data_IF_889820382276
#
_entry.id   IF_889820382276
#
_cell.length_a   1.000
_cell.length_b   1.000
_cell.length_c   1.000
_cell.angle_alpha   90.00
_cell.angle_beta   90.00
_cell.angle_gamma   90.00
#
_symmetry.space_group_name_H-M   'P 1'
#
loop_
_entity.id
_entity.type
_entity.pdbx_description
1 polymer ?
#
# COMPACT_ATOMS: atom_id res chain seq x y z
N UNK A 1 18.63 6.85 -19.54
CA UNK A 1 18.31 6.20 -20.64
C UNK A 1 16.84 7.58 -21.15
N UNK A 2 17.03 7.52 -22.33
CA UNK A 2 16.00 8.57 -23.17
C UNK A 2 14.81 8.33 -22.79
N UNK A 3 14.31 9.80 -22.51
CA UNK A 3 12.45 9.26 -22.04
C UNK A 3 11.40 9.06 -23.42
N UNK A 4 10.66 8.04 -22.94
CA UNK A 4 9.68 7.39 -24.00
C UNK A 4 8.18 8.63 -24.31
N UNK A 5 7.83 8.79 -25.58
CA UNK A 5 6.25 9.15 -25.63
C UNK A 5 5.45 8.59 -25.21
N UNK A 6 4.18 9.39 -24.78
CA UNK A 6 3.08 8.76 -24.67
C UNK A 6 1.65 9.74 -25.42
N UNK A 7 1.30 8.16 -25.80
CA UNK A 7 -0.13 8.91 -26.60
C UNK A 7 -1.47 9.05 -25.53
N UNK A 8 -1.47 10.21 -25.17
CA UNK A 8 -2.68 10.41 -24.20
C UNK A 8 -4.22 10.58 -24.93
N UNK A 9 -5.15 10.15 -25.03
CA UNK A 9 -6.33 10.43 -25.58
C UNK A 9 -7.29 10.83 -24.42
N UNK A 10 -8.29 11.91 -24.29
CA UNK A 10 -9.37 12.52 -23.31
C UNK A 10 -10.55 11.94 -23.48
N UNK A 11 -11.31 11.25 -22.96
CA UNK A 11 -12.89 11.10 -23.67
C UNK A 11 -13.92 11.79 -22.81
N UNK A 12 -14.49 12.31 -23.27
CA UNK A 12 -16.19 12.71 -22.81
C UNK A 12 -17.14 11.88 -23.39
N UNK A 13 -17.64 10.37 -22.11
CA UNK A 13 -18.42 9.76 -21.99
C UNK A 13 -19.96 9.87 -21.70
N UNK A 14 -20.92 10.10 -22.23
CA UNK A 14 -22.52 10.36 -21.75
C UNK A 14 -23.27 8.76 -22.24
N UNK A 15 -23.64 8.59 -20.74
CA UNK A 15 -24.72 7.59 -20.39
C UNK A 15 -25.74 6.77 -19.62
N UNK A 16 -27.12 7.05 -19.80
CA UNK A 16 -27.91 6.87 -18.80
C UNK A 16 -28.47 8.19 -17.78
N UNK A 17 -27.69 9.13 -18.59
CA UNK A 17 -27.83 10.63 -17.98
C UNK A 17 -26.80 11.35 -17.50
N UNK A 18 -25.96 9.95 -17.04
CA UNK A 18 -24.63 10.96 -16.59
C UNK A 18 -23.69 10.97 -17.83
N UNK A 19 -22.63 11.68 -17.21
CA UNK A 19 -21.64 12.09 -18.21
C UNK A 19 -19.92 11.87 -17.17
N UNK A 20 -19.18 11.09 -17.72
CA UNK A 20 -17.61 10.48 -17.09
C UNK A 20 -16.22 11.37 -18.03
N UNK A 21 -15.45 11.59 -17.86
CA UNK A 21 -14.67 12.17 -18.42
C UNK A 21 -13.50 10.85 -18.33
N UNK A 22 -12.84 10.37 -18.97
CA UNK A 22 -11.87 9.40 -19.18
C UNK A 22 -10.61 9.53 -19.84
N UNK A 23 -9.37 9.53 -19.32
CA UNK A 23 -8.08 9.85 -19.90
C UNK A 23 -7.40 8.38 -19.93
N UNK A 24 -7.04 7.75 -21.32
CA UNK A 24 -6.64 6.82 -21.54
C UNK A 24 -5.27 6.51 -22.59
N UNK A 25 -4.02 6.42 -21.40
CA UNK A 25 -2.75 6.27 -22.55
C UNK A 25 -3.06 4.86 -23.78
N UNK A 26 -3.45 5.57 -25.30
CA UNK A 26 -3.34 4.98 -26.01
C UNK A 26 -1.90 4.06 -26.95
N UNK A 27 -1.22 4.96 -27.16
CA UNK A 27 0.00 3.96 -27.07
C UNK A 27 1.57 4.98 -26.33
N UNK A 28 2.51 4.38 -26.36
CA UNK A 28 3.63 4.39 -26.12
C UNK A 28 4.95 4.02 -26.85
N UNK A 29 5.82 4.75 -27.15
CA UNK A 29 7.11 5.13 -28.27
C UNK A 29 8.35 5.03 -27.27
N UNK A 30 9.50 4.47 -27.56
CA UNK A 30 10.89 4.83 -26.97
C UNK A 30 11.27 3.52 -26.31
N UNK A 31 12.72 3.46 -26.38
CA UNK A 31 13.25 2.40 -26.00
C UNK A 31 13.35 1.91 -24.35
N UNK A 32 13.12 3.11 -23.60
CA UNK A 32 12.77 3.00 -22.26
C UNK A 32 11.45 2.03 -21.67
N UNK A 33 10.02 2.04 -22.54
CA UNK A 33 9.40 1.68 -22.42
C UNK A 33 8.92 0.21 -23.26
N UNK A 34 10.17 -0.31 -24.33
CA UNK A 34 9.96 -1.54 -24.56
C UNK A 34 10.71 -2.37 -23.43
N UNK A 35 12.02 -1.36 -22.68
CA UNK A 35 12.88 -1.99 -21.40
C UNK A 35 11.31 -2.45 -20.32
N UNK A 36 11.14 -1.72 -20.57
CA UNK A 36 10.32 -1.87 -19.03
C UNK A 36 8.89 -1.32 -19.63
N UNK A 37 7.69 -1.71 -19.90
CA UNK A 37 6.48 -1.14 -19.74
C UNK A 37 5.60 -0.72 -18.10
N UNK A 38 6.10 0.48 -18.00
CA UNK A 38 5.99 1.08 -16.53
C UNK A 38 4.52 1.71 -16.54
N UNK A 39 3.79 1.53 -18.08
CA UNK A 39 2.29 2.21 -18.32
C UNK A 39 1.57 1.56 -19.00
N UNK A 40 0.00 1.49 -18.42
CA UNK A 40 -0.96 0.45 -19.07
C UNK A 40 -1.16 1.34 -19.98
N UNK A 41 -1.12 0.43 -21.36
CA UNK A 41 -1.75 0.68 -22.69
C UNK A 41 -3.22 0.54 -22.74
N UNK A 42 -3.86 1.03 -22.93
CA UNK A 42 -6.01 0.53 -23.05
C UNK A 42 -5.80 1.21 -24.63
N UNK A 43 -7.36 0.41 -24.84
CA UNK A 43 -7.74 0.87 -26.74
C UNK A 43 -8.47 1.78 -26.69
N UNK A 44 -7.89 2.17 -27.63
CA UNK A 44 -8.66 3.56 -28.20
C UNK A 44 -10.40 3.17 -27.79
N UNK A 45 -10.85 4.20 -27.44
CA UNK A 45 -12.14 4.02 -27.76
C UNK A 45 -13.05 4.50 -29.20
N UNK A 46 -13.94 3.93 -29.78
CA UNK A 46 -14.72 4.54 -31.15
C UNK A 46 -15.57 5.79 -30.65
N UNK A 47 -15.45 6.76 -31.63
CA UNK A 47 -16.05 7.78 -31.44
C UNK A 47 -17.70 7.78 -31.87
N UNK A 48 -18.33 8.31 -31.25
CA UNK A 48 -20.26 8.38 -31.71
C UNK A 48 -20.94 7.78 -31.04
N UNK A 49 -22.51 7.57 -31.19
CA UNK A 49 -23.69 7.08 -30.04
C UNK A 49 -23.29 4.93 -30.82
N UNK A 50 -23.12 4.45 -29.48
CA UNK A 50 -23.33 3.24 -29.90
C UNK A 50 -24.33 2.29 -28.76
N UNK A 51 -25.12 1.02 -29.41
CA UNK A 51 -25.63 0.25 -28.68
C UNK A 51 -24.89 -0.73 -28.38
N UNK A 52 -24.55 -1.01 -26.78
CA UNK A 52 -23.69 -1.36 -25.85
C UNK A 52 -24.52 -2.36 -25.13
N UNK A 53 -23.87 -4.01 -25.54
CA UNK A 53 -24.60 -4.65 -23.80
C UNK A 53 -23.36 -5.14 -22.76
N UNK A 54 -23.57 -4.07 -21.45
CA UNK A 54 -23.65 -4.32 -20.59
C UNK A 54 -23.54 -5.40 -19.41
N UNK A 55 -22.60 -6.11 -19.09
CA UNK A 55 -22.64 -7.24 -18.00
C UNK A 55 -22.81 -6.45 -16.72
N UNK A 56 -23.60 -6.82 -16.29
CA UNK A 56 -23.80 -5.25 -14.66
C UNK A 56 -22.94 -6.68 -13.98
N UNK A 57 -22.03 -6.13 -12.99
CA UNK A 57 -21.46 -7.13 -11.92
C UNK A 57 -21.56 -6.03 -10.72
N UNK A 58 -22.09 -7.09 -9.64
CA UNK A 58 -21.79 -6.29 -8.36
C UNK A 58 -20.07 -6.65 -7.67
N UNK A 59 -19.34 -5.52 -7.06
CA UNK A 59 -18.02 -5.58 -7.32
C UNK A 59 -18.04 -4.78 -5.68
N UNK A 60 -17.34 -5.50 -4.93
CA UNK A 60 -16.76 -4.33 -3.42
C UNK A 60 -16.35 -3.23 -3.94
N UNK A 61 -16.48 -2.39 -3.05
CA UNK A 61 -16.24 -1.12 -3.49
C UNK A 61 -14.71 -0.22 -3.05
N UNK A 62 -14.20 -1.66 -2.31
CA UNK A 62 -12.67 -1.38 -1.65
C UNK A 62 -12.36 -2.78 -1.54
N UNK A 63 -10.65 -3.14 -2.40
CA UNK A 63 -10.17 -4.33 -2.39
C UNK A 63 -9.48 -4.49 -1.69
N UNK A 64 -9.08 -5.56 -0.96
CA UNK A 64 -8.28 -6.18 0.26
C UNK A 64 -6.87 -5.94 -0.44
N UNK A 65 -6.01 -5.46 0.53
CA UNK A 65 -4.70 -5.58 -0.33
C UNK A 65 -3.59 -6.59 -0.66
N UNK A 66 -3.47 -6.56 -2.03
CA UNK A 66 -1.58 -7.68 -1.96
C UNK A 66 -0.62 -7.15 -0.86
N UNK A 67 0.06 -8.13 -0.51
CA UNK A 67 1.59 -7.87 0.08
C UNK A 67 2.16 -6.81 -0.28
N UNK A 68 2.64 -6.52 -1.83
CA UNK A 68 3.01 -5.45 -2.60
C UNK A 68 2.65 -3.86 -2.20
N UNK A 69 0.98 -4.21 -2.16
CA UNK A 69 0.47 -2.73 -1.50
C UNK A 69 0.57 -2.97 -0.22
N UNK A 70 0.97 -3.71 0.54
CA UNK A 70 1.21 -3.37 2.37
C UNK A 70 2.86 -2.98 2.21
N UNK A 71 3.68 -3.00 2.10
CA UNK A 71 5.05 -3.32 2.08
C UNK A 71 4.97 -1.72 1.34
N UNK A 72 4.52 -1.43 0.00
CA UNK A 72 4.41 0.20 -0.30
C UNK A 72 3.83 1.01 0.74
N UNK A 73 2.42 0.36 1.10
CA UNK A 73 1.89 1.41 2.67
C UNK A 73 2.97 1.68 4.16
N UNK A 74 3.38 0.71 4.19
CA UNK A 74 4.62 0.45 5.00
C UNK A 74 5.57 1.91 4.81
N UNK A 75 6.33 1.38 3.68
CA UNK A 75 7.16 2.49 3.07
C UNK A 75 6.62 4.18 3.08
N UNK A 76 5.44 4.27 3.01
CA UNK A 76 5.01 5.55 2.52
C UNK A 76 4.39 6.38 4.09
N UNK A 77 4.44 5.04 4.84
CA UNK A 77 4.26 5.43 6.39
C UNK A 77 5.39 5.54 7.03
N UNK A 78 6.51 5.40 6.87
CA UNK A 78 7.69 5.39 7.50
C UNK A 78 7.95 3.92 8.19
N UNK A 79 7.33 2.48 8.23
CA UNK A 79 7.33 1.95 9.40
C UNK A 79 7.71 0.69 8.40
N UNK A 80 9.10 -0.31 9.05
CA UNK A 80 9.99 -1.10 8.51
C UNK A 80 11.01 -0.44 7.74
N UNK A 81 11.50 -1.42 7.26
CA UNK A 81 12.82 -1.38 6.26
C UNK A 81 12.92 -2.12 5.47
N UNK A 82 14.03 -2.31 4.24
CA UNK A 82 13.98 -2.89 3.14
C UNK A 82 14.24 -4.84 4.25
N UNK A 83 15.27 -4.65 5.43
CA UNK A 83 15.63 -5.74 5.96
C UNK A 83 14.33 -6.44 6.66
N UNK A 84 13.36 -5.75 6.71
CA UNK A 84 12.22 -6.03 8.13
C UNK A 84 11.01 -6.22 7.19
N UNK A 85 10.07 -5.76 5.66
CA UNK A 85 8.96 -5.62 5.30
C UNK A 85 8.81 -7.07 5.42
N UNK A 86 9.15 -7.60 4.25
CA UNK A 86 9.15 -9.75 4.33
C UNK A 86 8.60 -10.46 5.19
N UNK A 87 9.86 -10.16 6.21
CA UNK A 87 9.74 -10.89 7.58
C UNK A 87 8.50 -9.94 8.44
N UNK A 88 8.20 -8.71 8.58
CA UNK A 88 6.87 -8.34 9.48
C UNK A 88 5.69 -9.33 8.95
N UNK A 89 5.43 -9.49 7.68
CA UNK A 89 4.44 -9.95 7.25
C UNK A 89 4.44 -11.73 7.19
N UNK A 90 5.08 -11.78 7.02
CA UNK A 90 5.68 -13.44 7.49
C UNK A 90 5.06 -13.71 8.90
N UNK A 91 5.31 -12.57 9.47
CA UNK A 91 5.22 -13.65 10.76
C UNK A 91 3.59 -13.10 11.04
N UNK A 92 2.61 -12.63 10.20
CA UNK A 92 1.23 -12.50 10.25
C UNK A 92 0.79 -13.61 9.59
N UNK A 93 1.42 -14.27 8.66
CA UNK A 93 1.07 -15.39 8.17
C UNK A 93 0.72 -17.08 9.08
N UNK A 94 2.76 -16.92 9.53
CA UNK A 94 2.54 -17.87 10.54
C UNK A 94 2.09 -17.69 11.92
N UNK A 95 1.27 -16.51 12.52
CA UNK A 95 0.25 -16.57 13.75
C UNK A 95 -0.90 -16.73 13.36
N UNK A 96 -1.42 -16.61 12.09
CA UNK A 96 -2.49 -17.05 11.52
C UNK A 96 -3.11 -15.94 11.80
N UNK A 97 -2.87 -14.16 11.41
CA UNK A 97 -3.48 -13.53 11.96
C UNK A 97 -3.69 -12.96 10.68
N UNK A 98 -3.30 -13.68 9.94
CA UNK A 98 -3.72 -12.94 8.11
C UNK A 98 -3.98 -14.26 7.45
N UNK A 99 -4.97 -14.46 6.10
CA UNK A 99 -4.68 -15.67 4.90
C UNK A 99 -4.52 -15.01 3.77
N UNK A 100 -4.50 -15.59 2.79
CA UNK A 100 -4.35 -15.10 1.73
C UNK A 100 -4.98 -15.73 0.68
N UNK A 101 -5.82 -15.26 -0.02
CA UNK A 101 -7.00 -15.14 -0.49
C UNK A 101 -7.53 -14.48 -2.01
N UNK A 102 -6.82 -15.12 -3.76
CA UNK A 102 -7.00 -14.70 -4.90
C UNK A 102 -5.94 -13.58 -4.96
N UNK A 103 -4.55 -13.56 -4.41
CA UNK A 103 -3.67 -12.75 -4.13
C UNK A 103 -3.72 -11.48 -2.86
N UNK A 104 -4.64 -11.69 -2.48
CA UNK A 104 -5.24 -10.81 -1.46
C UNK A 104 -5.58 -11.06 0.09
N UNK A 105 -4.77 -10.31 1.12
CA UNK A 105 -4.74 -10.33 2.34
C UNK A 105 -6.09 -10.04 3.29
N UNK A 106 -6.48 -11.11 3.96
CA UNK A 106 -8.04 -11.41 4.70
C UNK A 106 -7.40 -11.56 5.85
N UNK A 107 -7.59 -10.64 6.83
CA UNK A 107 -7.76 -10.79 8.39
C UNK A 107 -8.01 -11.69 8.33
N UNK A 108 -8.00 -12.86 9.79
CA UNK A 108 -8.94 -13.79 10.58
C UNK A 108 -9.34 -13.41 11.29
N UNK A 109 -10.43 -13.98 12.35
CA UNK A 109 -11.27 -13.99 13.16
C UNK A 109 -10.07 -13.38 14.77
N UNK A 110 -8.66 -14.22 14.83
CA UNK A 110 -7.66 -13.92 15.43
C UNK A 110 -6.86 -12.70 15.64
N UNK A 111 -6.62 -12.61 14.19
CA UNK A 111 -6.08 -11.63 13.77
C UNK A 111 -6.79 -10.38 14.27
N UNK A 112 -8.22 -10.29 13.95
CA UNK A 112 -8.68 -9.27 14.54
C UNK A 112 -8.52 -8.87 15.56
N UNK A 113 -9.42 -9.87 16.45
CA UNK A 113 -9.26 -9.87 18.09
C UNK A 113 -7.99 -9.43 18.56
N UNK A 114 -6.92 -9.85 18.28
CA UNK A 114 -5.66 -9.72 18.25
C UNK A 114 -5.35 -8.47 18.28
N UNK A 115 -5.50 -7.79 17.44
CA UNK A 115 -5.50 -6.76 17.36
C UNK A 115 -6.27 -5.36 17.69
N UNK A 116 -7.45 -5.59 18.22
CA UNK A 116 -8.60 -4.60 19.05
C UNK A 116 -7.90 -4.73 20.23
N UNK A 117 -7.45 -5.76 21.03
CA UNK A 117 -6.81 -6.06 22.05
C UNK A 117 -5.78 -4.87 22.40
N UNK A 118 -4.87 -5.24 21.66
CA UNK A 118 -3.74 -4.47 21.61
C UNK A 118 -3.80 -2.77 21.40
N UNK A 119 -4.68 -2.60 20.40
CA UNK A 119 -5.06 -0.92 19.84
C UNK A 119 -5.67 -0.86 21.68
N UNK A 120 -6.46 -1.34 22.51
CA UNK A 120 -7.36 -0.90 23.14
C UNK A 120 -6.55 -0.76 24.79
N UNK A 121 -5.67 -1.85 24.75
CA UNK A 121 -5.25 -1.91 25.50
C UNK A 121 -3.90 -1.50 25.84
N UNK A 122 -3.33 -1.22 24.94
CA UNK A 122 -1.75 -0.51 24.64
C UNK A 122 -1.87 -0.05 23.40
N UNK A 123 -2.67 1.11 22.70
CA UNK A 123 -2.73 2.07 21.78
C UNK A 123 -1.35 3.07 21.53
N UNK A 124 -1.10 3.52 22.83
CA UNK A 124 0.29 4.38 22.82
C UNK A 124 1.53 3.41 22.46
N UNK A 125 1.69 2.71 22.73
CA UNK A 125 2.74 1.57 22.44
C UNK A 125 2.22 1.27 21.09
N UNK A 126 1.27 0.83 20.34
CA UNK A 126 1.24 -0.09 18.93
C UNK A 126 0.65 1.06 17.83
N UNK A 127 1.08 2.56 18.14
CA UNK A 127 0.87 3.50 17.35
C UNK A 127 1.58 3.48 16.09
N UNK A 128 0.81 3.44 15.16
CA UNK A 128 1.82 3.28 13.91
C UNK A 128 2.74 5.07 13.92
N UNK A 129 2.49 5.95 14.80
CA UNK A 129 3.18 7.13 14.91
C UNK A 129 4.66 7.15 15.81
N UNK A 130 3.81 6.17 17.39
CA UNK A 130 5.52 5.88 17.56
C UNK A 130 6.32 4.53 17.33
N UNK A 131 5.64 4.15 16.44
CA UNK A 131 6.28 3.14 15.94
C UNK A 131 7.83 3.74 15.01
N UNK A 132 7.06 4.87 14.21
CA UNK A 132 7.58 5.49 13.23
C UNK A 132 8.64 6.55 13.94
N UNK A 133 8.40 6.49 15.10
CA UNK A 133 9.58 7.72 15.64
C UNK A 133 10.53 6.86 16.59
N UNK A 134 10.12 5.36 16.31
CA UNK A 134 10.97 4.56 17.11
C UNK A 134 11.96 4.47 15.68
N UNK A 135 12.15 4.06 14.87
CA UNK A 135 12.24 3.61 13.54
C UNK A 135 13.21 4.91 13.19
N UNK A 136 12.80 6.30 13.19
CA UNK A 136 13.64 7.24 12.81
C UNK A 136 14.61 7.35 13.99
N UNK A 137 14.59 7.23 15.20
CA UNK A 137 15.44 7.02 16.44
C UNK A 137 16.58 6.31 16.04
N UNK A 138 15.99 4.29 15.73
CA UNK A 138 17.30 3.79 14.95
C UNK A 138 17.87 4.62 14.35
N UNK A 139 17.20 5.17 13.15
CA UNK A 139 18.06 5.59 11.86
C UNK A 139 19.09 6.85 12.00
N UNK A 140 19.03 7.66 13.14
CA UNK A 140 19.52 8.69 14.18
C UNK A 140 20.87 7.86 14.74
N UNK A 141 20.57 6.98 15.25
CA UNK A 141 21.59 6.13 15.99
C UNK A 141 22.88 6.05 15.08
N UNK A 142 22.43 5.16 13.72
CA UNK A 142 23.16 4.76 12.20
C UNK A 142 23.90 5.93 12.15
N UNK A 143 23.54 7.09 12.26
CA UNK A 143 24.20 8.44 11.59
C UNK A 143 25.07 8.87 12.29
N UNK A 144 24.86 8.28 13.62
CA UNK A 144 26.08 9.20 15.34
C UNK A 144 24.86 9.61 15.37
N UNK A 145 23.84 10.62 15.44
CA UNK A 145 23.18 11.48 15.81
C UNK A 145 22.51 11.88 17.17
N UNK A 146 22.07 10.58 17.51
CA UNK A 146 21.84 9.83 18.61
C UNK A 146 22.58 8.88 19.42
N UNK A 147 22.95 9.04 20.74
CA UNK A 147 23.72 8.16 22.01
C UNK A 147 22.80 7.18 21.86
N UNK A 148 22.97 6.28 21.60
CA UNK A 148 22.17 4.45 21.65
C UNK A 148 21.57 4.42 23.18
N UNK A 149 22.82 4.71 24.11
CA UNK A 149 22.31 4.42 25.43
C UNK A 149 21.50 5.13 26.04
N UNK A 150 20.96 6.34 25.64
CA UNK A 150 20.00 7.24 25.91
C UNK A 150 18.59 6.62 25.69
N UNK A 151 18.89 6.06 24.06
CA UNK A 151 17.77 5.44 23.18
C UNK A 151 17.53 4.70 23.89
N UNK A 152 18.44 3.35 24.20
CA UNK A 152 18.04 2.07 24.92
C UNK A 152 17.35 2.47 26.57
N UNK A 153 17.97 3.75 27.26
CA UNK A 153 17.02 4.01 28.50
C UNK A 153 15.54 5.03 28.56
N UNK A 154 15.32 5.21 27.90
CA UNK A 154 14.02 5.73 27.13
C UNK A 154 13.01 4.73 26.96
N UNK A 155 13.53 3.56 25.85
CA UNK A 155 12.75 2.33 25.41
C UNK A 155 12.24 1.71 26.71
N UNK A 156 13.70 1.48 27.71
CA UNK A 156 13.29 0.88 28.96
C UNK A 156 12.12 1.25 29.95
N UNK A 157 12.63 2.96 30.23
CA UNK A 157 11.36 3.34 30.74
C UNK A 157 10.11 3.46 30.80
N UNK A 158 9.99 3.20 29.12
CA UNK A 158 8.77 3.30 28.37
C UNK A 158 8.03 1.89 28.69
N UNK A 159 8.23 0.86 28.46
CA UNK A 159 8.27 -0.84 28.64
C UNK A 159 7.83 -1.05 30.00
N UNK A 160 8.57 -0.24 30.90
CA UNK A 160 8.33 -0.56 32.22
C UNK A 160 7.02 0.37 32.95
N UNK A 161 6.84 1.29 32.14
CA UNK A 161 5.34 1.87 32.25
C UNK A 161 3.89 0.80 31.88
N UNK A 162 4.50 0.16 31.28
CA UNK A 162 3.55 -0.85 30.72
C UNK A 162 2.91 -1.28 32.09
N UNK A 163 1.15 -1.47 32.19
CA UNK A 163 0.31 -2.42 33.33
C UNK A 163 -0.47 -2.73 32.85
#
# INVERSE_FOLDING_TARGET
AKPFKVKIKKYRIKFDNREIIEERAVSAEGKAFELFKSIWIRKSLPEGKFSVKAKIRRIPKITLFTQSEVIKKMQEKGIGRPSTYATIIDRLFLRRYVIEKNGRLVPTKLGFEVYEYLINKYGSFVSEYRTKVLEEKMDAIERGELDYYDSIKELYDEIRNIN
#
